data_IF_699624644467
#
_entry.id   IF_699624644467
#
_cell.length_a   1.000
_cell.length_b   1.000
_cell.length_c   1.000
_cell.angle_alpha   90.00
_cell.angle_beta   90.00
_cell.angle_gamma   90.00
#
_symmetry.space_group_name_H-M   'P 1'
#
loop_
_entity.id
_entity.type
_entity.pdbx_description
1 polymer ?
#
# COMPACT_ATOMS: atom_id res chain seq x y z
N UNK A 1 -7.31 -19.01 -91.11
CA UNK A 1 -6.18 -17.48 -91.00
C UNK A 1 -6.73 -16.49 -91.14
N UNK A 2 -6.55 -15.59 -90.40
CA UNK A 2 -6.56 -13.89 -89.49
C UNK A 2 -6.96 -13.31 -90.57
N UNK A 3 -8.14 -12.65 -90.05
CA UNK A 3 -8.95 -11.55 -89.92
C UNK A 3 -9.10 -10.67 -88.87
N UNK A 4 -8.86 -9.32 -88.78
CA UNK A 4 -9.31 -8.51 -87.55
C UNK A 4 -10.46 -7.82 -87.86
N UNK A 5 -10.76 -7.38 -86.59
CA UNK A 5 -11.00 -6.09 -86.30
C UNK A 5 -10.98 -5.61 -85.08
N UNK A 6 -10.24 -4.30 -84.59
CA UNK A 6 -10.50 -3.94 -83.19
C UNK A 6 -12.14 -3.07 -82.95
N UNK A 7 -12.61 -3.13 -81.64
CA UNK A 7 -13.45 -2.47 -81.19
C UNK A 7 -13.17 -2.11 -79.51
N UNK A 8 -13.18 -1.08 -79.33
CA UNK A 8 -13.29 -0.35 -78.15
C UNK A 8 -14.92 -0.39 -77.54
N UNK A 9 -15.01 -0.77 -76.29
CA UNK A 9 -16.09 0.07 -75.42
C UNK A 9 -15.93 -0.08 -73.82
N UNK A 10 -16.00 1.16 -73.37
CA UNK A 10 -16.38 0.94 -71.73
C UNK A 10 -17.28 0.59 -71.33
N UNK A 11 -17.08 -0.42 -69.99
CA UNK A 11 -18.53 -0.56 -68.87
C UNK A 11 -17.90 -0.61 -67.56
N UNK A 12 -17.58 0.83 -66.89
CA UNK A 12 -17.61 0.59 -65.37
C UNK A 12 -17.23 -1.10 -64.31
N UNK A 13 -16.79 -0.28 -63.53
CA UNK A 13 -17.34 -0.33 -61.93
C UNK A 13 -17.59 -1.70 -61.35
N UNK A 14 -16.38 -2.73 -60.62
CA UNK A 14 -17.02 -3.01 -59.56
C UNK A 14 -15.58 -2.75 -58.61
N UNK A 15 -16.39 -2.38 -57.37
CA UNK A 15 -15.78 -2.01 -55.81
C UNK A 15 -15.19 -2.43 -55.22
N UNK A 16 -13.91 -1.54 -54.53
CA UNK A 16 -13.21 -2.23 -53.48
C UNK A 16 -14.23 -2.58 -51.98
N UNK A 17 -14.17 -3.52 -51.75
CA UNK A 17 -14.33 -4.02 -50.47
C UNK A 17 -13.31 -5.25 -49.73
N UNK A 18 -12.22 -5.01 -49.82
CA UNK A 18 -10.95 -5.88 -49.15
C UNK A 18 -10.62 -4.63 -48.05
N UNK A 19 -10.94 -3.78 -47.03
CA UNK A 19 -10.78 -3.37 -45.48
C UNK A 19 -11.57 -3.07 -44.86
N UNK A 20 -12.01 -3.46 -44.07
CA UNK A 20 -12.80 -3.40 -42.58
C UNK A 20 -13.03 -4.65 -41.81
N UNK A 21 -11.97 -5.15 -40.97
CA UNK A 21 -11.61 -5.71 -40.10
C UNK A 21 -10.39 -6.39 -39.53
N UNK A 22 -9.81 -5.04 -38.87
CA UNK A 22 -8.85 -4.55 -37.71
C UNK A 22 -9.32 -3.70 -37.15
N UNK A 23 -10.19 -3.04 -36.36
CA UNK A 23 -10.37 -2.44 -35.15
C UNK A 23 -11.08 -2.52 -34.07
N UNK A 24 -10.93 -3.56 -33.67
CA UNK A 24 -11.91 -3.95 -32.34
C UNK A 24 -11.65 -4.09 -31.15
N UNK A 25 -9.85 -4.00 -31.38
CA UNK A 25 -9.31 -4.58 -29.87
C UNK A 25 -7.88 -3.65 -29.41
N UNK A 26 -8.33 -2.53 -29.87
CA UNK A 26 -7.58 -1.10 -29.60
C UNK A 26 -7.91 -0.47 -28.17
N UNK A 27 -9.40 -0.47 -28.09
CA UNK A 27 -10.45 0.10 -26.89
C UNK A 27 -10.57 -0.24 -25.59
N UNK A 28 -9.71 -2.11 -25.62
CA UNK A 28 -9.97 -2.48 -23.92
C UNK A 28 -8.38 -2.63 -23.81
N UNK A 29 -7.02 -2.31 -24.49
CA UNK A 29 -5.86 -2.63 -23.67
C UNK A 29 -5.79 -0.87 -22.94
N UNK A 30 -5.71 -1.21 -21.77
CA UNK A 30 -5.18 0.05 -20.63
C UNK A 30 -3.44 0.87 -21.11
N UNK A 31 -2.94 0.48 -22.51
CA UNK A 31 -1.90 0.72 -23.29
C UNK A 31 -0.87 -0.20 -21.85
N UNK A 32 0.83 1.41 -21.91
CA UNK A 32 1.47 0.50 -20.55
C UNK A 32 1.10 1.75 -19.73
N UNK A 33 1.96 1.42 -18.24
CA UNK A 33 1.39 1.79 -17.23
C UNK A 33 2.47 1.53 -15.88
N UNK A 34 2.56 2.52 -15.17
CA UNK A 34 3.47 2.32 -13.80
C UNK A 34 2.91 2.00 -12.97
N UNK A 35 3.29 1.40 -11.75
CA UNK A 35 3.00 1.14 -10.61
C UNK A 35 3.86 0.64 -9.16
N UNK A 36 3.53 1.56 -8.43
CA UNK A 36 4.25 1.97 -7.32
C UNK A 36 4.07 0.37 -6.74
N UNK A 37 5.53 -0.34 -6.15
CA UNK A 37 5.22 -1.25 -5.27
C UNK A 37 5.89 -0.70 -4.38
N UNK A 38 5.26 -0.10 -2.97
CA UNK A 38 5.56 0.33 -1.51
C UNK A 38 6.51 -0.67 -1.33
N UNK A 39 7.73 -0.37 -0.81
CA UNK A 39 8.43 -1.65 -0.01
C UNK A 39 8.18 -1.85 1.50
N UNK A 40 6.39 -2.51 1.76
CA UNK A 40 5.91 -2.98 2.72
C UNK A 40 4.90 -3.94 1.51
N UNK A 41 4.81 -4.85 2.28
CA UNK A 41 4.27 -6.62 1.69
C UNK A 41 2.53 -6.24 1.34
N UNK A 42 2.15 -5.83 2.23
CA UNK A 42 0.83 -5.53 1.60
C UNK A 42 0.98 -4.74 0.58
N UNK A 43 1.05 -3.90 0.24
CA UNK A 43 1.49 -2.85 -0.77
C UNK A 43 2.26 -3.74 -1.84
N UNK A 44 2.80 -4.51 -1.78
CA UNK A 44 3.79 -5.48 -2.56
C UNK A 44 2.71 -6.25 -3.29
N UNK A 45 2.18 -7.15 -2.56
CA UNK A 45 0.85 -7.84 -3.44
C UNK A 45 -0.33 -7.12 -4.17
N UNK A 46 -0.14 -6.17 -3.55
CA UNK A 46 -1.40 -5.22 -4.29
C UNK A 46 -0.47 -4.94 -5.55
N UNK A 47 0.44 -4.26 -5.76
CA UNK A 47 0.90 -4.56 -6.78
C UNK A 47 0.87 -5.51 -7.98
N UNK A 48 1.35 -6.62 -7.59
CA UNK A 48 1.59 -7.33 -8.44
C UNK A 48 0.36 -8.30 -9.19
N UNK A 49 -1.00 -8.46 -7.66
CA UNK A 49 -2.18 -8.49 -8.12
C UNK A 49 -3.18 -7.76 -8.81
N UNK A 50 -2.61 -6.46 -8.85
CA UNK A 50 -2.78 -5.67 -10.01
C UNK A 50 -2.17 -5.88 -11.91
N UNK A 51 -1.23 -6.37 -11.40
CA UNK A 51 -0.19 -6.19 -12.35
C UNK A 51 -0.50 -7.42 -13.48
N UNK A 52 -0.78 -8.73 -13.03
CA UNK A 52 -1.23 -9.73 -13.15
C UNK A 52 -2.99 -9.23 -13.97
N UNK A 53 -3.75 -8.72 -12.78
CA UNK A 53 -5.06 -8.68 -13.60
C UNK A 53 -5.22 -7.80 -15.03
N UNK A 54 -4.35 -6.87 -14.71
CA UNK A 54 -4.16 -5.81 -15.70
C UNK A 54 -3.94 -6.13 -17.33
N UNK A 55 -2.38 -6.91 -17.34
CA UNK A 55 -1.91 -7.92 -17.71
C UNK A 55 -2.80 -8.73 -18.56
N UNK A 56 -3.10 -9.73 -18.20
CA UNK A 56 -4.17 -10.97 -18.25
C UNK A 56 -5.56 -10.66 -18.52
N UNK A 57 -6.12 -9.81 -18.01
CA UNK A 57 -7.58 -9.61 -17.97
C UNK A 57 -7.89 -8.50 -19.12
N UNK A 58 -6.83 -7.11 -19.42
CA UNK A 58 -7.10 -6.44 -19.91
C UNK A 58 -5.89 -5.75 -20.90
N UNK A 59 -5.12 -6.36 -21.49
CA UNK A 59 -3.94 -6.39 -21.97
C UNK A 59 -3.21 -5.20 -22.25
N UNK A 60 -2.87 -5.04 -20.79
CA UNK A 60 -1.96 -3.57 -20.20
C UNK A 60 -0.54 -4.26 -20.32
N UNK A 61 0.06 -3.46 -20.69
CA UNK A 61 1.87 -3.36 -20.23
C UNK A 61 1.97 -2.89 -18.98
N UNK A 62 2.66 -3.93 -17.91
CA UNK A 62 2.53 -3.07 -16.51
C UNK A 62 4.10 -3.38 -16.01
N UNK A 63 4.47 -2.01 -15.63
CA UNK A 63 6.18 -2.09 -15.13
C UNK A 63 5.69 -1.81 -13.85
N UNK A 64 6.06 -2.54 -12.95
CA UNK A 64 6.42 -2.16 -11.14
C UNK A 64 7.58 -1.18 -11.21
N UNK A 65 7.40 -0.19 -10.15
CA UNK A 65 8.74 0.76 -9.89
C UNK A 65 8.67 0.49 -8.24
N UNK A 66 10.30 0.50 -7.60
CA UNK A 66 10.10 0.44 -6.43
C UNK A 66 9.29 1.94 -5.88
N UNK A 67 8.88 1.97 -4.36
CA UNK A 67 8.25 3.14 -3.89
C UNK A 67 7.94 3.15 -2.14
N UNK A 68 7.70 4.15 -2.15
CA UNK A 68 7.56 4.46 -0.50
C UNK A 68 6.86 5.86 -0.32
N UNK A 69 6.04 6.03 0.80
CA UNK A 69 5.00 7.22 0.82
C UNK A 69 5.29 8.34 -0.06
N UNK A 70 6.46 8.94 0.64
CA UNK A 70 6.67 10.30 0.31
C UNK A 70 7.01 10.88 -0.91
N UNK A 71 8.22 10.10 -0.90
CA UNK A 71 8.49 10.61 -2.56
C UNK A 71 7.43 9.99 -4.11
N UNK A 72 6.71 8.97 -3.34
CA UNK A 72 5.71 7.70 -4.48
C UNK A 72 5.03 9.42 -4.76
N UNK A 73 4.37 10.23 -3.51
CA UNK A 73 3.31 10.74 -3.51
C UNK A 73 4.18 12.00 -4.22
N UNK A 74 4.62 12.68 -3.93
CA UNK A 74 5.54 13.78 -4.13
C UNK A 74 5.78 13.77 -5.83
N UNK A 75 6.49 12.57 -6.40
CA UNK A 75 6.42 12.08 -7.88
C UNK A 75 5.53 12.00 -8.55
N UNK A 76 4.42 11.47 -8.31
CA UNK A 76 2.76 11.22 -8.72
C UNK A 76 2.29 12.56 -8.97
N UNK A 77 2.05 13.87 -7.60
CA UNK A 77 1.78 14.66 -7.70
C UNK A 77 2.34 15.58 -8.87
N UNK A 78 3.62 16.18 -8.90
CA UNK A 78 4.57 17.05 -9.44
C UNK A 78 4.71 16.79 -11.07
N UNK A 79 4.64 15.18 -11.56
CA UNK A 79 5.22 14.70 -12.55
C UNK A 79 4.15 13.71 -13.39
N UNK A 80 3.30 13.00 -12.44
CA UNK A 80 2.15 12.21 -12.86
C UNK A 80 2.60 10.78 -12.99
N UNK A 81 3.91 10.84 -12.47
CA UNK A 81 4.27 8.95 -12.04
C UNK A 81 5.21 8.36 -10.81
N UNK A 82 4.27 7.27 -10.62
CA UNK A 82 3.56 6.21 -11.55
C UNK A 82 2.16 6.65 -11.58
N UNK A 83 1.67 5.93 -12.70
CA UNK A 83 0.37 6.11 -13.26
C UNK A 83 -0.68 5.71 -11.62
N UNK A 84 0.17 4.99 -11.00
CA UNK A 84 -0.87 4.21 -9.62
C UNK A 84 0.11 4.04 -8.52
N UNK A 85 -0.51 4.65 -7.41
CA UNK A 85 -0.34 3.44 -6.16
C UNK A 85 -1.52 2.61 -5.17
N UNK A 86 -1.24 1.41 -5.78
CA UNK A 86 -2.24 0.61 -5.22
C UNK A 86 -2.82 0.49 -4.13
N UNK A 87 -1.82 1.07 -2.65
CA UNK A 87 -1.96 0.81 -2.03
C UNK A 87 -1.09 2.59 -1.14
N UNK A 88 -2.05 3.06 -1.10
CA UNK A 88 -1.94 4.52 -0.18
C UNK A 88 -2.11 4.77 1.06
N UNK A 89 -1.26 5.34 2.07
CA UNK A 89 -1.38 5.17 3.43
C UNK A 89 -1.80 6.88 3.23
N UNK A 90 -2.71 7.78 3.15
CA UNK A 90 -3.12 9.08 3.13
C UNK A 90 -3.09 9.85 4.48
N UNK A 91 -3.33 9.59 5.39
CA UNK A 91 -3.54 10.10 6.89
C UNK A 91 -2.55 11.00 6.99
N UNK A 92 -0.84 10.29 6.64
CA UNK A 92 0.29 11.37 6.60
C UNK A 92 0.40 12.58 5.86
N UNK A 93 -0.07 12.11 4.27
CA UNK A 93 0.33 13.49 3.24
C UNK A 93 -0.38 14.67 3.79
N UNK A 94 -1.56 14.56 4.72
CA UNK A 94 -2.16 15.79 5.01
C UNK A 94 -2.54 16.31 4.25
N UNK A 95 -2.60 17.99 4.52
CA UNK A 95 -3.13 19.35 3.05
C UNK A 95 -2.63 19.24 1.54
N UNK A 96 -1.03 19.16 1.40
CA UNK A 96 -0.95 18.75 0.17
C UNK A 96 -1.21 17.75 -1.08
N UNK A 97 -1.66 16.28 -0.36
CA UNK A 97 -2.38 15.45 -0.71
C UNK A 97 -3.97 15.63 -0.92
N UNK A 98 -4.77 16.24 -0.01
CA UNK A 98 -6.16 16.58 -0.14
C UNK A 98 -5.82 18.19 -1.39
N UNK A 99 -5.15 18.89 -1.49
CA UNK A 99 -5.14 19.96 -2.43
C UNK A 99 -4.47 19.01 -3.93
N UNK A 100 -4.08 18.15 -4.24
CA UNK A 100 -3.84 17.34 -5.13
C UNK A 100 -5.34 16.25 -5.68
N UNK A 101 -5.61 16.01 -4.68
CA UNK A 101 -6.87 15.41 -4.97
C UNK A 101 -8.76 16.58 -5.39
N UNK A 102 -8.33 17.64 -4.57
CA UNK A 102 -9.21 18.56 -4.94
C UNK A 102 -8.79 19.38 -6.52
N UNK A 103 -7.44 19.60 -6.89
CA UNK A 103 -7.30 20.10 -8.03
C UNK A 103 -6.94 19.07 -9.26
N UNK A 104 -7.48 17.93 -8.93
CA UNK A 104 -7.82 16.57 -9.97
C UNK A 104 -6.10 16.30 -10.54
N UNK A 105 -5.22 16.40 -9.84
CA UNK A 105 -4.09 15.94 -10.40
C UNK A 105 -3.96 14.48 -10.02
N UNK A 106 -4.30 14.18 -9.03
CA UNK A 106 -3.99 13.08 -8.51
C UNK A 106 -5.69 12.57 -7.89
N UNK A 107 -6.11 10.73 -8.45
CA UNK A 107 -7.77 10.97 -8.15
C UNK A 107 -7.67 9.66 -7.11
N UNK A 108 -8.34 10.11 -6.33
CA UNK A 108 -8.46 8.94 -4.90
C UNK A 108 -9.38 7.84 -5.32
N UNK A 109 -9.35 6.83 -5.77
CA UNK A 109 -10.44 5.53 -6.23
C UNK A 109 -10.75 4.55 -5.25
N UNK A 110 -10.33 3.44 -4.76
CA UNK A 110 -10.83 2.62 -3.85
C UNK A 110 -9.92 2.63 -2.57
N UNK A 111 -10.61 2.70 -1.38
CA UNK A 111 -10.37 2.14 -0.05
C UNK A 111 -10.02 0.10 -0.07
N UNK A 112 -8.34 0.61 -0.37
CA UNK A 112 -8.12 -1.16 -0.87
C UNK A 112 -8.54 -1.78 0.44
N UNK A 113 -8.75 -1.35 1.23
CA UNK A 113 -8.55 -1.80 2.67
C UNK A 113 -10.00 -1.78 3.67
N UNK A 114 -10.95 -2.47 3.14
CA UNK A 114 -12.18 -2.10 3.70
C UNK A 114 -12.63 -1.40 4.87
N UNK A 115 -11.86 -2.05 5.92
CA UNK A 115 -11.58 -2.01 7.55
C UNK A 115 -10.87 -0.86 7.80
N UNK A 116 -9.94 -0.20 6.97
CA UNK A 116 -8.50 0.51 7.16
C UNK A 116 -7.26 -0.07 7.97
N UNK A 117 -6.53 0.62 7.87
CA UNK A 117 -5.28 0.02 8.43
C UNK A 117 -5.15 0.69 10.22
N UNK A 118 -4.94 -0.21 10.46
CA UNK A 118 -4.23 -0.06 12.56
C UNK A 118 -3.28 0.25 12.42
N UNK A 119 -2.99 1.72 13.07
CA UNK A 119 -1.52 1.59 13.42
C UNK A 119 -1.69 2.05 15.03
N UNK A 120 -0.19 2.25 15.43
CA UNK A 120 0.04 2.83 16.62
C UNK A 120 1.48 2.30 17.54
N UNK A 121 1.20 2.21 19.05
CA UNK A 121 2.78 1.83 19.72
C UNK A 121 1.89 0.46 19.99
N UNK A 122 3.33 -0.87 19.44
CA UNK A 122 2.70 -1.92 20.39
C UNK A 122 3.75 -2.65 21.23
N UNK A 123 3.58 -3.45 21.94
CA UNK A 123 4.46 -4.31 22.86
C UNK A 123 4.12 -5.95 22.84
N UNK A 124 5.13 -7.16 22.55
CA UNK A 124 4.59 -8.16 22.86
C UNK A 124 4.02 -8.55 24.28
N UNK A 125 2.92 -9.65 23.88
CA UNK A 125 1.86 -9.87 24.25
C UNK A 125 1.73 -10.82 25.75
N UNK A 126 3.33 -11.30 25.86
CA UNK A 126 3.79 -11.65 26.67
C UNK A 126 4.39 -10.84 27.91
N UNK A 127 4.73 -9.74 26.86
CA UNK A 127 5.12 -8.32 28.45
C UNK A 127 3.98 -7.86 28.85
N UNK A 128 3.11 -7.51 28.55
CA UNK A 128 1.67 -7.30 28.38
C UNK A 128 0.97 -8.07 29.57
N UNK A 129 0.55 -9.48 29.38
CA UNK A 129 0.42 -10.34 30.64
C UNK A 129 1.09 -10.43 31.68
N UNK A 130 2.60 -10.03 31.55
CA UNK A 130 3.56 -10.49 32.79
C UNK A 130 3.15 -8.75 33.88
N UNK A 131 3.25 -7.47 32.97
CA UNK A 131 2.66 -6.25 33.57
C UNK A 131 1.29 -5.51 32.80
N UNK A 132 0.02 -6.18 33.67
CA UNK A 132 -1.22 -5.99 33.26
C UNK A 132 -1.86 -4.27 34.07
N UNK A 133 -0.75 -3.83 33.94
CA UNK A 133 -0.68 -2.29 34.41
C UNK A 133 -0.61 -2.15 33.28
N UNK A 134 0.38 -2.19 32.23
CA UNK A 134 0.73 -1.43 31.00
C UNK A 134 -0.58 -1.44 29.84
N UNK A 135 -0.80 -0.93 30.03
CA UNK A 135 -2.41 -0.32 28.89
C UNK A 135 -2.24 0.74 28.05
N UNK A 136 -1.45 1.87 28.20
CA UNK A 136 -1.02 2.98 27.52
C UNK A 136 0.08 3.33 27.70
N UNK A 137 0.24 4.30 26.30
CA UNK A 137 1.44 4.18 25.67
C UNK A 137 2.25 4.89 26.70
N UNK A 138 1.20 5.76 27.91
CA UNK A 138 2.34 6.76 29.11
C UNK A 138 2.48 5.42 30.06
N UNK A 139 1.89 4.32 29.93
CA UNK A 139 2.20 3.34 31.49
C UNK A 139 3.68 2.75 31.07
N UNK A 140 3.65 2.38 29.55
CA UNK A 140 4.83 1.83 28.94
C UNK A 140 6.01 2.64 29.32
N UNK A 141 6.33 4.33 28.98
CA UNK A 141 6.96 5.20 28.76
C UNK A 141 7.33 5.58 30.34
N UNK A 142 6.84 4.60 31.63
CA UNK A 142 7.58 4.53 33.15
C UNK A 142 8.57 3.86 32.98
N UNK A 143 8.80 2.64 32.33
CA UNK A 143 8.91 1.54 32.14
C UNK A 143 10.20 1.11 31.19
N UNK A 144 11.29 1.98 31.00
CA UNK A 144 12.58 2.12 30.06
C UNK A 144 12.93 1.01 30.32
N UNK A 145 13.35 -0.03 31.49
CA UNK A 145 14.12 -1.17 32.30
C UNK A 145 13.24 -2.69 31.33
N UNK A 146 12.35 -2.36 31.12
CA UNK A 146 11.62 -3.20 30.13
C UNK A 146 11.60 -3.27 28.63
N UNK A 147 12.51 -2.06 28.00
CA UNK A 147 12.38 -2.07 26.75
C UNK A 147 13.58 -1.91 25.92
N UNK A 148 14.51 -2.49 26.69
CA UNK A 148 16.52 -2.42 25.99
C UNK A 148 16.51 -1.97 24.99
N UNK A 149 17.20 -0.66 24.55
CA UNK A 149 17.98 0.30 23.56
C UNK A 149 18.94 -0.62 22.64
N UNK A 150 19.16 -1.20 21.79
CA UNK A 150 19.86 -2.23 21.17
C UNK A 150 21.65 -1.28 21.41
N UNK A 151 21.78 0.02 21.64
CA UNK A 151 23.22 0.55 21.54
C UNK A 151 23.05 1.47 22.62
N UNK A 152 22.51 1.13 23.94
CA UNK A 152 22.70 1.63 24.91
C UNK A 152 21.27 1.23 25.96
N UNK A 153 22.31 0.19 26.72
CA UNK A 153 21.62 -1.17 27.84
C UNK A 153 20.97 0.43 29.11
N UNK A 154 21.09 1.56 28.87
CA UNK A 154 21.34 2.23 30.03
C UNK A 154 19.78 2.63 30.04
N UNK A 155 19.19 3.08 28.32
CA UNK A 155 18.00 3.60 27.95
C UNK A 155 17.15 2.22 27.45
N UNK A 156 15.81 2.84 27.60
CA UNK A 156 14.40 2.28 26.69
C UNK A 156 14.69 2.61 25.48
N UNK A 157 14.12 1.61 24.45
CA UNK A 157 13.99 1.86 23.02
C UNK A 157 12.09 2.38 22.62
N UNK A 158 12.15 3.40 21.37
CA UNK A 158 10.71 3.19 21.17
C UNK A 158 11.45 2.85 19.33
N UNK A 159 11.46 2.00 19.09
CA UNK A 159 11.67 1.57 17.48
C UNK A 159 10.63 2.61 16.80
N UNK A 160 11.13 3.51 15.97
CA UNK A 160 10.78 4.51 15.07
C UNK A 160 10.13 3.73 13.57
N UNK A 161 9.61 4.27 12.90
CA UNK A 161 9.40 3.88 11.33
C UNK A 161 10.43 3.85 9.98
N UNK A 162 10.55 3.39 9.15
CA UNK A 162 11.67 3.64 8.01
C UNK A 162 11.59 5.00 7.46
N UNK A 163 12.50 5.15 7.14
CA UNK A 163 12.42 6.57 6.37
C UNK A 163 11.70 6.69 4.64
N UNK A 164 11.35 7.83 5.09
CA UNK A 164 10.04 7.90 3.30
C UNK A 164 8.92 7.62 3.76
N UNK A 165 8.73 6.87 4.74
CA UNK A 165 7.31 6.57 5.22
C UNK A 165 6.36 7.56 5.94
N UNK A 166 5.04 7.67 5.76
CA UNK A 166 3.62 8.13 6.56
C UNK A 166 4.51 8.59 8.00
N UNK A 167 4.70 7.08 8.67
CA UNK A 167 4.89 7.14 9.86
C UNK A 167 5.77 7.97 10.59
N UNK A 168 7.04 7.36 9.96
CA UNK A 168 8.37 8.60 10.37
C UNK A 168 7.94 9.45 10.87
N UNK A 169 7.31 10.85 10.30
CA UNK A 169 7.16 12.08 11.17
C UNK A 169 6.33 11.98 11.88
N UNK A 170 5.63 10.74 12.29
CA UNK A 170 4.32 11.23 13.34
C UNK A 170 4.88 10.28 14.29
N UNK A 171 5.63 9.17 14.18
CA UNK A 171 6.35 8.68 15.61
C UNK A 171 7.43 9.38 16.06
N UNK A 172 8.25 9.92 15.52
CA UNK A 172 8.98 11.11 16.08
C UNK A 172 8.35 12.34 16.66
N UNK A 173 7.28 12.66 15.93
CA UNK A 173 6.46 13.83 16.96
C UNK A 173 5.76 13.07 18.18
N UNK A 174 4.98 12.26 18.09
CA UNK A 174 4.52 11.46 19.45
C UNK A 174 5.62 11.42 20.39
N UNK A 175 7.09 10.69 19.62
CA UNK A 175 7.96 10.62 21.08
C UNK A 175 8.21 11.80 21.69
N UNK A 176 8.51 13.07 20.62
CA UNK A 176 8.67 14.17 21.32
C UNK A 176 7.50 14.63 22.46
N UNK A 177 6.38 14.72 21.68
CA UNK A 177 5.37 14.78 22.50
C UNK A 177 5.08 14.44 24.01
N UNK A 178 5.19 13.29 24.05
CA UNK A 178 4.88 12.30 25.12
C UNK A 178 6.79 12.22 26.21
N UNK A 179 7.51 13.48 25.32
CA UNK A 179 8.57 13.69 26.09
C UNK A 179 9.58 11.93 26.59
N UNK A 180 9.65 11.17 25.72
CA UNK A 180 10.01 9.56 26.11
C UNK A 180 11.76 9.65 25.89
N UNK A 181 12.03 11.36 25.56
CA UNK A 181 13.75 11.36 25.84
C UNK A 181 13.47 11.34 27.41
N UNK A 182 13.04 12.57 28.24
CA UNK A 182 12.94 12.70 29.35
C UNK A 182 13.09 11.80 30.21
N UNK A 183 11.94 10.44 29.58
CA UNK A 183 11.58 9.31 30.53
C UNK A 183 12.73 8.19 30.44
N UNK A 184 13.77 8.52 29.53
CA UNK A 184 14.76 7.25 29.26
C UNK A 184 14.67 6.62 28.50
N UNK A 185 14.17 7.10 27.22
CA UNK A 185 14.02 6.47 26.08
C UNK A 185 15.23 6.95 24.84
N UNK A 186 15.20 6.09 23.92
CA UNK A 186 15.90 6.65 22.40
C UNK A 186 14.80 6.31 21.55
N UNK A 187 15.14 7.15 20.46
CA UNK A 187 14.02 6.72 19.31
C UNK A 187 15.26 5.79 18.09
N UNK A 188 14.36 5.10 18.32
CA UNK A 188 15.29 3.76 17.30
C UNK A 188 14.97 3.61 15.59
N UNK A 189 15.86 4.29 14.70
CA UNK A 189 15.90 4.48 13.38
C UNK A 189 16.23 2.59 12.91
N UNK A 190 14.98 1.97 12.28
CA UNK A 190 14.70 0.90 11.59
C UNK A 190 15.73 0.76 10.60
N UNK A 191 15.31 1.77 9.93
CA UNK A 191 16.60 1.75 8.47
C UNK A 191 15.41 1.17 7.16
N UNK A 192 14.72 0.11 7.83
CA UNK A 192 13.97 -0.42 6.08
C UNK A 192 12.62 -1.05 6.96
N UNK A 193 11.70 -1.38 6.23
CA UNK A 193 10.44 -2.56 6.91
C UNK A 193 11.26 -3.66 7.24
N UNK A 194 12.40 -4.23 6.84
CA UNK A 194 13.11 -5.40 7.24
C UNK A 194 13.36 -5.30 8.20
N UNK A 195 14.44 -4.40 8.57
CA UNK A 195 14.64 -3.68 9.83
C UNK A 195 13.97 -3.62 11.49
N UNK A 196 12.81 -3.00 10.69
CA UNK A 196 11.66 -2.85 12.10
C UNK A 196 10.61 -4.40 11.62
N UNK A 197 10.61 -5.13 11.15
CA UNK A 197 10.56 -6.60 11.11
C UNK A 197 11.23 -7.64 12.00
N UNK A 198 12.60 -6.94 11.79
CA UNK A 198 13.62 -8.11 12.68
C UNK A 198 13.57 -6.89 13.62
N UNK A 199 13.61 -6.34 14.78
CA UNK A 199 13.75 -5.98 15.31
C UNK A 199 12.53 -6.71 16.57
N UNK A 200 11.22 -6.63 15.66
CA UNK A 200 9.89 -7.27 16.51
C UNK A 200 10.49 -9.01 16.74
N UNK A 201 10.95 -9.52 15.68
CA UNK A 201 11.38 -10.99 15.64
C UNK A 201 12.03 -11.35 16.74
N UNK A 202 13.55 -10.45 16.98
CA UNK A 202 14.45 -10.53 17.50
C UNK A 202 14.14 -10.07 18.93
N UNK A 203 13.22 -9.40 19.17
CA UNK A 203 12.68 -9.20 20.76
C UNK A 203 11.77 -10.62 21.30
N UNK A 204 11.04 -10.98 20.57
CA UNK A 204 9.74 -11.93 20.73
C UNK A 204 10.65 -13.64 20.57
N UNK A 205 11.88 -13.28 19.90
CA UNK A 205 12.42 -14.85 20.01
C UNK A 205 13.51 -14.96 21.87
N UNK A 206 14.03 -13.49 21.84
CA UNK A 206 14.40 -13.73 23.01
C UNK A 206 13.80 -13.54 24.14
N UNK A 207 12.46 -13.54 24.12
CA UNK A 207 11.60 -12.63 25.35
C UNK A 207 11.92 -11.62 25.94
N UNK A 208 12.53 -10.85 25.29
CA UNK A 208 12.33 -9.21 25.26
C UNK A 208 11.51 -8.33 25.35
N UNK A 209 11.49 -7.19 26.15
CA UNK A 209 10.45 -5.93 26.02
C UNK A 209 10.94 -5.58 24.47
N UNK A 210 9.62 -5.41 24.01
CA UNK A 210 9.92 -4.09 22.60
C UNK A 210 8.60 -3.43 22.87
N UNK A 211 8.98 -1.82 22.18
CA UNK A 211 8.15 -0.95 22.36
C UNK A 211 8.38 0.06 20.87
N UNK A 212 7.63 0.37 20.02
CA UNK A 212 7.60 1.23 18.85
C UNK A 212 6.42 1.15 17.54
N UNK A 213 6.15 1.69 17.03
CA UNK A 213 5.71 1.56 16.18
C UNK A 213 5.40 0.73 15.10
N UNK A 214 4.14 -0.08 14.94
CA UNK A 214 3.43 -1.30 14.21
C UNK A 214 2.16 -0.57 13.20
N UNK A 215 1.98 -1.96 12.35
CA UNK A 215 0.54 -1.67 11.73
C UNK A 215 -0.13 -3.03 11.56
N UNK A 216 -1.27 -2.95 11.46
CA UNK A 216 -2.00 -4.10 10.72
C UNK A 216 -2.86 -3.59 9.33
N UNK A 217 -3.03 -5.25 8.24
CA UNK A 217 -2.54 -6.00 8.27
C UNK A 217 -1.11 -6.47 8.22
N UNK A 218 -0.41 -7.03 8.94
CA UNK A 218 1.27 -7.71 8.31
C UNK A 218 1.29 -9.06 8.90
N UNK A 219 2.10 -9.53 8.28
CA UNK A 219 2.56 -11.09 8.77
C UNK A 219 3.04 -11.48 10.06
N UNK A 220 3.81 -10.21 10.48
CA UNK A 220 4.58 -10.26 11.96
C UNK A 220 3.53 -10.14 12.75
N UNK A 221 2.49 -9.19 12.25
CA UNK A 221 1.45 -9.64 13.78
C UNK A 221 0.34 -10.38 13.57
N UNK A 222 0.44 -11.24 12.34
CA UNK A 222 0.06 -12.67 12.54
C UNK A 222 0.97 -14.26 13.00
N UNK A 223 2.01 -13.70 13.14
CA UNK A 223 3.54 -14.45 13.54
C UNK A 223 3.70 -14.68 15.36
N UNK A 224 3.58 -13.30 15.46
CA UNK A 224 3.41 -13.08 17.26
C UNK A 224 2.62 -12.15 17.58
N UNK A 225 1.82 -12.56 19.16
CA UNK A 225 1.30 -12.30 19.40
C UNK A 225 1.53 -10.49 19.98
N UNK A 226 1.12 -9.77 19.58
CA UNK A 226 1.59 -8.13 19.81
C UNK A 226 0.21 -7.71 20.63
N UNK A 227 0.62 -6.48 21.12
CA UNK A 227 -0.74 -5.60 21.89
C UNK A 227 -0.58 -4.17 21.76
N UNK A 228 -1.53 -4.13 20.84
CA UNK A 228 -1.71 -2.36 20.41
C UNK A 228 -1.65 -1.35 21.25
N UNK A 229 -1.00 -0.60 22.45
CA UNK A 229 -1.46 0.03 23.39
C UNK A 229 -2.26 1.05 22.68
N UNK A 230 -3.17 1.48 24.15
CA UNK A 230 -3.98 2.79 24.24
C UNK A 230 -2.99 4.25 23.66
N UNK A 231 -3.43 5.02 23.09
CA UNK A 231 -2.90 6.03 23.20
C UNK A 231 -3.10 6.68 24.54
N UNK A 232 -4.00 6.91 25.19
CA UNK A 232 -3.87 7.63 26.60
C UNK A 232 -4.67 8.87 26.48
N UNK A 233 -5.23 8.95 25.32
CA UNK A 233 -5.71 10.69 25.00
C UNK A 233 -6.55 10.60 23.87
N UNK A 234 -7.61 11.30 23.46
CA UNK A 234 -8.49 11.10 22.22
C UNK A 234 -7.96 11.96 20.91
N UNK A 235 -7.74 11.66 20.03
CA UNK A 235 -7.81 11.17 18.60
C UNK A 235 -8.13 13.19 18.29
N UNK A 236 -6.99 14.29 18.59
CA UNK A 236 -7.32 15.53 17.71
C UNK A 236 -6.93 15.69 16.36
N UNK A 237 -8.04 15.45 15.26
CA UNK A 237 -7.67 15.02 13.91
C UNK A 237 -7.00 16.44 12.76
N UNK A 238 -7.33 17.83 13.62
CA UNK A 238 -7.01 18.99 13.32
C UNK A 238 -4.81 19.06 13.79
N UNK A 239 -4.75 18.66 15.01
CA UNK A 239 -3.40 18.84 15.94
C UNK A 239 -2.82 17.13 15.13
N UNK A 240 -3.35 16.76 14.82
CA UNK A 240 -2.54 15.11 13.67
C UNK A 240 -2.01 15.83 12.44
N UNK A 241 -2.89 16.33 12.27
CA UNK A 241 -2.93 16.00 10.75
C UNK A 241 -1.96 17.67 10.31
N UNK A 242 -2.18 18.84 11.26
CA UNK A 242 -1.50 19.87 10.86
C UNK A 242 -0.08 19.86 11.68
N UNK A 243 0.04 18.76 12.32
CA UNK A 243 1.51 18.89 13.20
C UNK A 243 2.15 17.67 13.52
N UNK A 244 1.29 16.26 13.94
CA UNK A 244 1.96 15.28 14.48
C UNK A 244 2.51 14.56 12.96
N UNK A 245 1.31 14.35 11.96
CA UNK A 245 1.90 13.65 10.88
C UNK A 245 3.10 14.60 9.56
N UNK A 246 3.21 15.87 10.18
CA UNK A 246 4.18 16.82 9.39
C UNK A 246 5.51 16.47 9.99
N UNK A 247 6.60 16.53 9.03
CA UNK A 247 7.71 16.83 9.29
C UNK A 247 8.10 17.94 10.21
N UNK A 248 9.64 18.32 10.60
CA UNK A 248 9.46 19.69 11.70
C UNK A 248 8.51 20.20 12.75
N UNK A 249 7.89 19.18 12.95
CA UNK A 249 6.34 20.13 13.85
C UNK A 249 7.41 20.58 15.25
N UNK A 250 7.17 21.72 15.49
CA UNK A 250 8.18 22.76 16.60
C UNK A 250 7.53 22.39 17.57
N UNK A 251 6.10 22.49 18.47
CA UNK A 251 5.58 21.50 19.36
C UNK A 251 4.29 20.82 19.08
N UNK A 252 5.21 19.49 18.97
CA UNK A 252 3.97 18.37 19.05
C UNK A 252 3.33 18.11 19.97
N UNK A 253 1.72 18.12 20.18
CA UNK A 253 0.87 17.46 21.77
C UNK A 253 0.72 15.86 21.60
N UNK A 254 0.68 15.27 22.74
CA UNK A 254 0.10 13.76 22.48
C UNK A 254 -1.12 13.09 22.03
N UNK A 255 -1.07 12.86 21.04
CA UNK A 255 -2.86 12.52 20.35
C UNK A 255 -2.70 10.67 19.82
N UNK A 256 -3.85 10.60 19.52
CA UNK A 256 -4.21 8.99 19.36
C UNK A 256 -3.65 9.01 17.25
N UNK A 257 -3.21 7.96 17.37
CA UNK A 257 -3.40 7.27 16.16
C UNK A 257 -5.21 7.56 15.32
N UNK A 258 -5.27 7.97 14.09
CA UNK A 258 -6.56 7.36 13.58
C UNK A 258 -6.63 6.41 13.19
N UNK A 259 -7.98 5.69 12.78
CA UNK A 259 -8.13 4.65 11.72
C UNK A 259 -7.33 5.03 10.61
N UNK A 260 -6.50 4.37 9.75
CA UNK A 260 -6.13 4.42 8.64
C UNK A 260 -6.57 4.34 7.36
N UNK A 261 -6.60 5.57 6.38
CA UNK A 261 -6.99 5.59 5.27
C UNK A 261 -6.37 5.19 4.43
N UNK A 262 -6.42 4.02 3.57
CA UNK A 262 -5.88 3.39 2.57
C UNK A 262 -6.67 3.46 1.02
N UNK A 263 -6.15 3.97 0.23
CA UNK A 263 -6.71 4.22 -1.07
C UNK A 263 -5.44 3.41 -2.14
N UNK A 264 -6.37 3.38 -3.13
CA UNK A 264 -5.75 3.14 -4.23
C UNK A 264 -5.51 4.81 -4.80
N UNK A 265 -4.77 5.20 -5.32
CA UNK A 265 -4.21 6.58 -6.10
C UNK A 265 -3.64 6.16 -7.19
N UNK A 266 -4.36 6.97 -8.21
CA UNK A 266 -4.09 7.20 -9.55
C UNK A 266 -3.80 8.74 -9.97
N UNK A 267 -2.53 8.48 -10.84
CA UNK A 267 -2.50 10.03 -11.35
C UNK A 267 -4.10 10.18 -12.54
N UNK A 268 -4.14 11.55 -12.99
CA UNK A 268 -5.28 12.62 -13.99
C UNK A 268 -5.00 11.42 -15.25
N UNK A 269 -3.57 10.96 -16.17
CA UNK A 269 -3.42 10.61 -17.08
C UNK A 269 -3.69 9.49 -17.02
N UNK A 270 -3.69 8.47 -15.82
CA UNK A 270 -4.34 7.49 -15.87
C UNK A 270 -6.08 6.76 -16.06
N UNK A 271 -6.05 7.84 -14.62
CA UNK A 271 -7.59 8.05 -14.80
C UNK A 271 -8.59 8.39 -15.63
N UNK A 272 -8.26 9.48 -17.00
CA UNK A 272 -8.65 9.08 -18.62
C UNK A 272 -8.37 8.36 -19.51
N UNK A 273 -7.20 7.71 -19.24
CA UNK A 273 -6.63 6.83 -20.17
C UNK A 273 -6.91 5.06 -20.23
N UNK A 274 -7.30 4.66 -19.00
CA UNK A 274 -7.39 3.55 -18.32
C UNK A 274 -8.41 2.60 -18.68
N UNK A 275 -9.14 2.68 -19.51
CA UNK A 275 -10.48 2.63 -19.91
C UNK A 275 -11.25 1.81 -18.79
N UNK A 276 -12.11 0.04 -19.56
CA UNK A 276 -12.20 -0.44 -18.46
C UNK A 276 -11.62 -0.85 -17.27
N UNK A 277 -10.13 -1.08 -17.38
CA UNK A 277 -9.26 -1.26 -16.31
C UNK A 277 -9.95 -0.36 -14.86
N UNK A 278 -10.04 0.64 -15.22
CA UNK A 278 -10.54 1.72 -14.07
C UNK A 278 -11.29 1.22 -13.53
N UNK A 279 -12.49 0.50 -13.60
CA UNK A 279 -13.68 -0.16 -13.16
C UNK A 279 -13.13 -1.23 -12.23
N UNK A 280 -12.32 -1.86 -12.53
CA UNK A 280 -11.81 -2.75 -11.46
C UNK A 280 -11.04 -2.05 -10.65
N UNK A 281 -10.45 -1.49 -11.08
CA UNK A 281 -9.52 -0.50 -9.66
C UNK A 281 -10.67 -0.15 -8.87
N UNK A 282 -11.40 0.55 -8.86
CA UNK A 282 -12.63 1.40 -8.34
C UNK A 282 -13.27 0.02 -7.83
N UNK A 283 -13.72 -0.89 -7.72
CA UNK A 283 -14.42 -2.40 -6.97
C UNK A 283 -13.13 -3.19 -6.54
N UNK A 284 -11.76 -2.93 -6.66
CA UNK A 284 -11.10 -3.70 -5.71
C UNK A 284 -10.42 -3.22 -4.10
N UNK A 285 -11.09 -4.05 -3.68
CA UNK A 285 -11.14 -3.88 -2.20
C UNK A 285 -11.06 -5.61 -1.36
N UNK A 286 -10.75 -5.40 -0.48
CA UNK A 286 -10.26 -6.84 0.72
C UNK A 286 -10.46 -6.41 1.92
N UNK A 287 -10.38 -6.76 2.93
CA UNK A 287 -11.01 -7.14 4.34
C UNK A 287 -8.83 -7.27 4.70
N UNK A 288 -8.78 -6.82 5.64
CA UNK A 288 -7.42 -7.17 6.86
C UNK A 288 -6.93 -8.52 7.17
N UNK A 289 -8.03 -9.21 7.50
CA UNK A 289 -7.44 -11.07 7.64
C UNK A 289 -7.81 -11.80 6.39
N UNK A 290 -7.94 -11.34 5.04
CA UNK A 290 -7.55 -11.77 3.83
C UNK A 290 -5.38 -11.32 3.68
N UNK A 291 -5.95 -10.36 3.59
CA UNK A 291 -3.78 -9.66 3.65
C UNK A 291 -3.89 -10.20 4.79
N UNK A 292 -4.01 -10.88 5.33
CA UNK A 292 -3.05 -11.03 6.39
C UNK A 292 -2.59 -12.36 6.35
N UNK A 293 -3.42 -13.12 6.07
CA UNK A 293 -3.41 -14.49 5.22
C UNK A 293 -2.59 -14.73 3.99
N UNK A 294 -2.69 -14.07 3.50
CA UNK A 294 -1.65 -13.79 2.03
C UNK A 294 -0.19 -13.84 2.33
N UNK A 295 -0.35 -12.50 3.42
CA UNK A 295 1.47 -11.91 4.01
C UNK A 295 1.95 -13.63 5.28
N UNK A 296 1.12 -14.06 5.80
CA UNK A 296 1.33 -15.24 6.66
C UNK A 296 1.82 -16.40 5.77
N UNK A 297 0.93 -17.01 4.46
CA UNK A 297 1.88 -17.76 3.69
C UNK A 297 2.77 -17.00 3.27
N UNK A 298 3.21 -16.17 2.52
CA UNK A 298 4.37 -15.20 1.85
C UNK A 298 5.95 -15.61 3.32
N UNK A 299 5.13 -15.41 4.37
CA UNK A 299 6.36 -15.83 5.13
C UNK A 299 6.58 -17.35 5.67
N UNK A 300 5.93 -17.89 5.60
CA UNK A 300 5.94 -19.33 5.75
C UNK A 300 6.70 -20.19 4.62
N UNK A 301 6.53 -19.61 3.33
CA UNK A 301 6.70 -20.11 1.61
C UNK A 301 7.92 -19.52 1.84
N UNK A 302 8.62 -18.09 1.87
CA UNK A 302 9.84 -17.35 1.88
C UNK A 302 8.99 -16.61 0.21
N UNK A 303 8.11 -16.56 -0.09
CA UNK A 303 7.64 -16.30 -0.99
C UNK A 303 7.66 -14.70 -1.38
N UNK A 304 7.48 -14.38 -2.44
CA UNK A 304 8.11 -12.89 -2.95
C UNK A 304 6.91 -12.15 -3.15
N UNK A 305 6.50 -10.68 -3.21
CA UNK A 305 5.21 -10.24 -3.79
C UNK A 305 4.62 -10.87 -4.77
N UNK A 306 5.59 -11.51 -5.66
CA UNK A 306 4.87 -11.93 -7.07
C UNK A 306 4.08 -13.47 -6.91
N UNK A 307 4.47 -14.15 -5.69
CA UNK A 307 4.25 -15.09 -5.20
C UNK A 307 3.18 -15.24 -4.68
N UNK A 308 2.77 -13.98 -3.38
CA UNK A 308 2.06 -13.94 -2.81
C UNK A 308 0.60 -13.54 -3.72
N UNK A 309 0.80 -12.73 -4.65
CA UNK A 309 -0.31 -11.99 -5.52
C UNK A 309 -1.43 -13.32 -6.42
N UNK A 310 0.19 -14.23 -7.13
CA UNK A 310 -0.55 -15.67 -7.45
C UNK A 310 -0.89 -16.60 -6.83
N UNK A 311 -1.18 -16.55 -5.28
CA UNK A 311 -1.37 -17.23 -4.50
C UNK A 311 -2.80 -16.85 -3.89
N UNK A 312 -2.71 -15.43 -3.89
CA UNK A 312 -4.04 -14.73 -3.92
C UNK A 312 -5.00 -15.25 -4.65
N UNK A 313 -4.36 -14.55 -6.27
CA UNK A 313 -5.37 -15.26 -6.96
C UNK A 313 -6.08 -16.83 -6.91
N UNK A 314 -5.06 -17.68 -6.96
CA UNK A 314 -6.09 -18.72 -7.04
C UNK A 314 -6.68 -19.53 -5.89
N UNK A 315 -6.43 -18.83 -4.52
CA UNK A 315 -6.97 -19.20 -2.96
C UNK A 315 -8.26 -18.44 -3.19
N UNK A 316 -8.11 -16.93 -3.70
CA UNK A 316 -9.27 -16.69 -3.47
C UNK A 316 -9.96 -15.76 -4.59
N UNK A 317 -10.12 -16.43 -5.53
CA UNK A 317 -11.16 -16.70 -7.28
C UNK A 317 -12.29 -15.73 -6.73
N UNK A 318 -13.39 -16.77 -5.56
CA UNK A 318 -14.40 -15.94 -5.25
C UNK A 318 -14.56 -14.54 -4.85
N UNK A 319 -13.44 -13.83 -4.67
CA UNK A 319 -13.15 -12.44 -4.02
C UNK A 319 -12.88 -11.65 -5.49
N UNK A 320 -12.03 -12.25 -5.92
CA UNK A 320 -11.25 -11.21 -7.33
C UNK A 320 -12.62 -11.39 -8.26
N UNK A 321 -12.91 -12.08 -8.36
CA UNK A 321 -13.93 -12.19 -9.41
C UNK A 321 -15.22 -11.23 -9.57
N UNK A 322 -15.61 -11.06 -8.36
CA UNK A 322 -16.64 -9.29 -8.35
C UNK A 322 -15.71 -8.45 -8.80
N UNK A 323 -14.44 -8.38 -9.05
CA UNK A 323 -14.02 -6.72 -8.87
C UNK A 323 -13.99 -6.75 -10.50
N UNK A 324 -14.17 -7.88 -11.19
CA UNK A 324 -14.02 -7.43 -13.17
C UNK A 324 -15.55 -7.95 -13.31
N UNK A 325 -15.15 -7.86 -14.64
CA UNK A 325 -16.48 -8.52 -15.70
C UNK A 325 -16.46 -10.39 -15.68
N UNK A 326 -17.42 -10.87 -15.62
CA UNK A 326 -17.56 -12.13 -16.09
C UNK A 326 -16.43 -12.90 -17.03
N UNK A 327 -16.32 -12.09 -18.42
CA UNK A 327 -15.50 -12.24 -19.97
C UNK A 327 -13.96 -11.90 -19.09
N UNK A 328 -13.76 -11.02 -18.30
CA UNK A 328 -12.85 -10.48 -18.00
C UNK A 328 -11.75 -11.63 -16.73
N UNK A 329 -12.93 -12.14 -15.99
CA UNK A 329 -12.86 -13.47 -15.26
C UNK A 329 -12.30 -14.66 -15.75
N UNK A 330 -13.02 -14.91 -16.99
CA UNK A 330 -12.51 -16.40 -17.69
C UNK A 330 -11.06 -16.16 -18.24
N UNK A 331 -10.95 -14.89 -19.03
CA UNK A 331 -9.44 -14.57 -19.41
C UNK A 331 -8.11 -14.39 -18.43
N UNK A 332 -8.61 -14.04 -16.96
CA UNK A 332 -7.65 -14.13 -16.09
C UNK A 332 -7.29 -15.92 -15.69
N UNK A 333 -8.55 -16.39 -15.48
CA UNK A 333 -8.17 -18.08 -15.47
C UNK A 333 -7.46 -18.47 -16.28
N UNK A 334 -7.69 -18.26 -17.81
CA UNK A 334 -7.30 -18.93 -18.62
C UNK A 334 -5.94 -18.93 -18.53
N UNK A 335 -5.06 -18.09 -17.85
CA UNK A 335 -3.66 -17.56 -18.05
C UNK A 335 -3.19 -17.85 -16.37
N UNK A 336 -3.81 -18.46 -15.42
CA UNK A 336 -3.31 -18.84 -14.31
C UNK A 336 -3.06 -20.74 -14.74
#
# INVERSE_FOLDING_TARGET
MKKLLASTILVTGFTIAAGAASSANAADSCGSITIAEMNWASAGVAAYVDKFIMENGYDCTVNVVSGDTTPTFTSMNEKGQPDMAPEMWVNTLGTPYEEAVKSGNLIQEVKILSEGGVEGWWIPKYLADEHPDIKTVEDALKHPELFPAPEDASKGAVFGCPPGWGCQPTTANLFKARKADEKGFALIDTGSAAGLDGSISNAYEKKQGWLGYYWAPTAILGKYDMVKLDDGVSLDRAAYDNCIAKPDCADPKPNAYPVAEVFTVVTKDFAEKAGPSIDYIRKRQWDNDTVAKVLAWMDENQGTNEDGAEYFLENHEELWTKWVSPEVAEKIKASM
#
